data_IF_610030715564
#
_entry.id   IF_610030715564
#
_cell.length_a   1.000
_cell.length_b   1.000
_cell.length_c   1.000
_cell.angle_alpha   90.00
_cell.angle_beta   90.00
_cell.angle_gamma   90.00
#
_symmetry.space_group_name_H-M   'P 1'
#
loop_
_entity.id
_entity.type
_entity.pdbx_description
1 polymer ?
#
# COMPACT_ATOMS: atom_id res chain seq x y z
N UNK A 1 -7.17 24.62 4.74
CA UNK A 1 -6.81 22.99 4.31
C UNK A 1 -6.29 22.57 3.37
N UNK A 2 -5.56 21.45 3.34
CA UNK A 2 -4.38 20.75 2.58
C UNK A 2 -5.08 19.57 1.83
N UNK A 3 -4.84 19.26 0.91
CA UNK A 3 -5.49 18.47 0.24
C UNK A 3 -4.79 17.18 -0.10
N UNK A 4 -4.45 16.22 0.85
CA UNK A 4 -3.72 15.12 0.90
C UNK A 4 -4.55 13.60 0.73
N UNK A 5 -3.34 12.86 -0.34
CA UNK A 5 -3.79 12.32 -0.69
C UNK A 5 -2.66 10.94 -0.41
N UNK A 6 -2.52 9.57 -0.84
CA UNK A 6 -1.88 8.18 -0.33
C UNK A 6 -1.98 7.47 -2.07
N UNK A 7 -0.65 7.35 -2.36
CA UNK A 7 -1.05 6.24 -3.43
C UNK A 7 0.00 4.86 -2.65
N UNK A 8 -0.51 3.81 -3.03
CA UNK A 8 0.36 2.88 -2.38
C UNK A 8 0.79 2.05 -3.34
N UNK A 9 2.08 0.95 -2.92
CA UNK A 9 2.58 0.48 -4.43
C UNK A 9 3.70 -0.30 -3.92
N UNK A 10 3.24 -1.93 -3.68
CA UNK A 10 4.14 -3.50 -2.86
C UNK A 10 4.63 -3.60 -4.43
N UNK A 11 5.88 -3.63 -3.88
CA UNK A 11 7.01 -4.30 -4.90
C UNK A 11 7.23 -5.73 -4.66
N UNK A 12 7.27 -6.19 -3.26
CA UNK A 12 8.31 -7.12 -3.30
C UNK A 12 7.57 -8.03 -1.72
N UNK A 13 7.40 -9.51 -1.54
CA UNK A 13 6.88 -9.87 -0.71
C UNK A 13 7.86 -11.46 -0.22
N UNK A 14 8.71 -11.44 0.46
CA UNK A 14 9.48 -12.47 0.97
C UNK A 14 9.11 -13.23 1.71
N UNK A 15 8.95 -14.91 2.12
CA UNK A 15 8.53 -15.36 3.06
C UNK A 15 9.75 -15.66 4.26
N UNK A 16 9.79 -15.54 5.46
CA UNK A 16 10.37 -15.29 6.62
C UNK A 16 10.61 -16.41 7.24
N UNK A 17 9.95 -17.02 7.59
CA UNK A 17 9.89 -18.17 8.39
C UNK A 17 11.40 -18.43 9.39
N UNK A 18 12.43 -18.45 8.76
CA UNK A 18 13.95 -18.37 9.42
C UNK A 18 13.84 -17.46 10.15
N UNK A 19 13.62 -16.35 10.20
CA UNK A 19 13.81 -14.93 11.38
C UNK A 19 13.18 -14.94 12.46
N UNK A 20 11.74 -16.01 12.65
CA UNK A 20 11.28 -16.19 13.82
C UNK A 20 11.44 -17.34 14.87
N UNK A 21 12.40 -17.98 14.07
CA UNK A 21 13.40 -19.47 15.03
C UNK A 21 14.20 -18.49 15.16
N UNK A 22 14.82 -17.43 14.30
CA UNK A 22 16.41 -17.07 15.35
C UNK A 22 15.81 -15.78 16.43
N UNK A 23 14.87 -14.92 16.34
CA UNK A 23 14.29 -14.65 17.11
C UNK A 23 14.48 -14.96 18.50
N UNK A 24 13.66 -16.18 18.80
CA UNK A 24 13.35 -16.80 19.96
C UNK A 24 15.34 -17.59 20.28
N UNK A 25 15.88 -17.44 19.88
CA UNK A 25 17.19 -17.63 20.42
C UNK A 25 17.88 -16.28 21.01
N UNK A 26 17.31 -15.14 21.54
CA UNK A 26 17.18 -13.75 22.02
C UNK A 26 17.11 -13.97 23.30
N UNK A 27 15.89 -14.43 23.31
CA UNK A 27 14.92 -14.81 24.90
C UNK A 27 15.29 -16.38 25.67
N UNK A 28 16.52 -16.26 25.70
CA UNK A 28 17.56 -17.50 26.62
C UNK A 28 17.35 -18.09 27.89
N UNK A 29 16.45 -16.97 28.36
CA UNK A 29 15.93 -17.19 29.92
C UNK A 29 14.74 -17.51 30.13
N UNK A 30 13.77 -17.37 28.70
CA UNK A 30 12.15 -17.70 28.54
C UNK A 30 12.13 -19.02 28.71
N UNK A 31 11.87 -19.31 29.51
CA UNK A 31 10.97 -21.16 29.90
C UNK A 31 9.40 -21.01 29.30
N UNK A 32 9.83 -21.53 27.94
CA UNK A 32 8.91 -21.55 27.07
C UNK A 32 7.55 -22.38 27.95
N UNK A 33 6.36 -22.47 28.15
CA UNK A 33 5.49 -23.13 28.59
C UNK A 33 5.30 -24.07 27.31
N UNK A 34 4.99 -25.95 27.67
CA UNK A 34 4.88 -26.56 27.31
C UNK A 34 3.50 -26.83 26.18
N UNK A 35 2.63 -25.65 26.51
CA UNK A 35 1.32 -25.18 25.60
C UNK A 35 1.14 -24.30 24.74
N UNK A 36 2.70 -23.47 24.79
CA UNK A 36 2.72 -22.51 23.47
C UNK A 36 3.71 -23.26 22.12
N UNK A 37 2.58 -23.84 21.86
CA UNK A 37 3.18 -24.23 20.25
C UNK A 37 3.28 -22.96 19.81
N UNK A 38 4.46 -22.50 19.42
CA UNK A 38 5.04 -22.16 18.24
C UNK A 38 4.74 -22.64 17.35
N UNK A 39 3.18 -22.47 16.94
CA UNK A 39 2.63 -22.49 15.82
C UNK A 39 3.41 -22.01 14.69
N UNK A 40 4.27 -22.45 13.36
CA UNK A 40 4.95 -21.77 12.67
C UNK A 40 3.93 -21.24 11.47
N UNK A 41 3.73 -19.89 12.41
CA UNK A 41 3.34 -18.70 11.57
C UNK A 41 4.17 -18.14 10.37
N UNK A 42 4.00 -19.37 9.51
CA UNK A 42 4.94 -18.63 8.25
C UNK A 42 4.51 -17.00 7.84
N UNK A 43 5.35 -16.55 8.23
CA UNK A 43 5.36 -14.78 7.33
C UNK A 43 5.84 -14.28 6.72
N UNK A 44 4.99 -13.34 6.35
CA UNK A 44 5.82 -12.37 5.22
C UNK A 44 6.43 -11.53 4.85
N UNK A 45 7.60 -10.62 5.01
CA UNK A 45 8.18 -9.56 5.25
C UNK A 45 7.93 -9.09 3.79
N UNK A 46 6.73 -7.61 3.77
CA UNK A 46 6.27 -7.02 2.34
C UNK A 46 6.91 -5.65 2.42
N UNK A 47 7.19 -5.35 1.34
CA UNK A 47 7.82 -4.05 1.53
C UNK A 47 7.35 -3.60 -0.08
N UNK A 48 7.31 -2.01 -0.02
CA UNK A 48 7.14 -1.39 -0.94
C UNK A 48 7.19 0.53 -0.99
N UNK A 49 6.13 1.29 -1.57
CA UNK A 49 6.77 2.15 -1.22
C UNK A 49 5.18 3.13 -1.25
N UNK A 50 4.98 4.18 -0.43
CA UNK A 50 3.62 5.14 -0.14
C UNK A 50 4.19 6.30 -1.05
N UNK A 51 3.53 6.94 -1.92
CA UNK A 51 3.62 8.07 -2.75
C UNK A 51 2.62 9.32 -1.50
N UNK A 52 2.87 10.14 -1.16
CA UNK A 52 1.78 10.76 -0.88
C UNK A 52 1.95 12.27 -1.10
N UNK A 53 0.94 13.22 -1.36
CA UNK A 53 0.43 14.53 -1.51
C UNK A 53 -0.38 15.61 -0.60
N UNK A 54 0.27 16.63 -0.34
CA UNK A 54 0.01 17.21 0.98
C UNK A 54 -0.49 18.55 -0.01
N UNK A 55 -1.04 18.78 -1.38
CA UNK A 55 -1.49 19.99 -2.08
C UNK A 55 -2.33 19.47 -2.84
N UNK A 56 -1.90 18.27 -4.03
CA UNK A 56 -2.02 17.87 -5.54
C UNK A 56 -3.19 16.64 -4.66
N UNK A 57 -3.29 16.09 -3.58
CA UNK A 57 -4.81 15.40 -3.56
C UNK A 57 -5.10 14.36 -4.64
N UNK A 58 -6.37 14.46 -4.66
CA UNK A 58 -6.82 13.01 -5.45
C UNK A 58 -6.01 13.78 -7.31
N UNK A 59 -6.20 14.65 -7.28
CA UNK A 59 -5.56 14.81 -8.88
C UNK A 59 -3.87 13.94 -9.04
N UNK A 60 -3.17 13.96 -7.78
CA UNK A 60 -1.88 13.41 -7.73
C UNK A 60 -2.12 12.15 -8.10
N UNK A 61 -2.91 11.34 -7.43
CA UNK A 61 -3.49 9.75 -7.64
C UNK A 61 -3.74 9.61 -8.84
N UNK A 62 -4.98 10.31 -9.46
CA UNK A 62 -5.07 10.49 -10.88
C UNK A 62 -4.51 10.15 -11.72
N UNK A 63 -3.46 11.32 -11.75
CA UNK A 63 -2.59 11.34 -12.67
C UNK A 63 -1.07 9.78 -12.76
N UNK A 64 -1.05 9.95 -11.58
CA UNK A 64 -0.06 8.61 -11.09
C UNK A 64 -1.14 7.19 -12.06
N UNK A 65 -2.61 7.08 -11.59
CA UNK A 65 -3.19 6.04 -12.17
C UNK A 65 -3.16 5.98 -13.90
N UNK A 66 -3.74 7.45 -13.88
CA UNK A 66 -3.74 7.28 -15.74
C UNK A 66 -2.28 7.19 -16.58
N UNK A 67 -0.86 7.38 -15.93
CA UNK A 67 0.39 6.97 -16.06
C UNK A 67 0.94 5.63 -16.31
N UNK A 68 -0.28 5.04 -15.42
CA UNK A 68 -0.28 3.65 -14.65
C UNK A 68 -0.74 2.84 -16.02
N UNK A 69 -1.77 3.19 -16.29
CA UNK A 69 -2.77 2.38 -17.55
C UNK A 69 -1.80 3.27 -18.84
N UNK A 70 -1.71 4.37 -19.22
CA UNK A 70 -0.55 4.40 -20.56
C UNK A 70 0.72 3.81 -20.37
N UNK A 71 1.73 3.55 -19.38
CA UNK A 71 2.96 3.05 -19.67
C UNK A 71 3.41 1.86 -18.43
N UNK A 72 2.56 2.39 -16.94
CA UNK A 72 3.34 1.39 -16.10
C UNK A 72 3.14 -0.19 -16.14
N UNK A 73 1.42 -0.01 -16.77
CA UNK A 73 1.45 -1.62 -17.32
C UNK A 73 2.67 -2.64 -17.71
N UNK A 74 3.11 -2.41 -18.80
CA UNK A 74 4.04 -2.82 -19.44
C UNK A 74 5.69 -2.85 -18.71
N UNK A 75 5.74 -2.36 -17.42
CA UNK A 75 7.03 -1.86 -16.98
C UNK A 75 6.35 -2.94 -15.35
N UNK A 76 5.34 -3.50 -14.79
CA UNK A 76 4.71 -3.84 -14.12
C UNK A 76 5.63 -5.23 -13.58
N UNK A 77 6.42 -5.67 -14.15
CA UNK A 77 7.48 -6.71 -14.00
C UNK A 77 8.71 -6.21 -13.41
N UNK A 78 9.15 -4.74 -13.38
CA UNK A 78 10.34 -4.24 -13.93
C UNK A 78 10.25 -3.13 -12.40
N UNK A 79 9.67 -3.54 -11.38
CA UNK A 79 9.48 -2.69 -9.99
C UNK A 79 9.94 -1.09 -9.54
N UNK A 80 11.35 -1.37 -10.29
CA UNK A 80 12.43 0.12 -9.87
C UNK A 80 11.12 1.84 -11.22
N UNK A 81 11.35 0.25 -12.55
CA UNK A 81 10.43 1.72 -13.29
C UNK A 81 9.09 2.15 -13.51
N UNK A 82 8.08 0.49 -13.05
CA UNK A 82 7.06 0.94 -12.67
C UNK A 82 6.93 2.18 -11.67
N UNK A 83 7.51 2.21 -10.26
CA UNK A 83 7.40 3.00 -9.41
C UNK A 83 7.89 4.36 -10.04
N UNK A 84 9.03 4.35 -10.43
CA UNK A 84 9.60 6.00 -11.15
C UNK A 84 8.36 6.16 -12.19
N UNK A 85 7.65 5.43 -12.74
CA UNK A 85 6.94 6.06 -13.59
C UNK A 85 5.75 6.93 -13.08
N UNK A 86 5.00 5.74 -12.10
CA UNK A 86 4.23 6.34 -11.16
C UNK A 86 4.40 7.57 -10.64
N UNK A 87 5.40 7.43 -9.54
CA UNK A 87 6.35 8.73 -9.06
C UNK A 87 5.88 9.73 -9.93
N UNK A 88 6.75 9.91 -11.12
CA UNK A 88 7.12 11.12 -11.29
C UNK A 88 5.81 11.77 -11.97
N UNK A 89 4.59 11.00 -12.36
CA UNK A 89 3.40 11.84 -12.27
C UNK A 89 3.00 12.30 -11.60
N UNK A 90 2.93 11.66 -10.20
CA UNK A 90 2.10 11.95 -9.31
C UNK A 90 2.75 13.18 -8.63
N UNK A 91 4.13 13.73 -8.88
CA UNK A 91 4.82 14.42 -8.63
C UNK A 91 4.84 15.84 -9.33
N UNK A 92 4.19 15.36 -11.03
CA UNK A 92 4.23 16.59 -11.69
C UNK A 92 3.47 17.42 -11.78
N UNK A 93 2.50 17.58 -10.95
CA UNK A 93 1.84 19.44 -10.59
C UNK A 93 2.56 20.15 -9.17
N UNK A 94 3.72 19.67 -8.98
CA UNK A 94 4.18 19.43 -7.62
C UNK A 94 5.17 21.31 -7.69
N UNK A 95 5.21 22.35 -7.14
CA UNK A 95 6.23 23.12 -6.88
C UNK A 95 7.36 22.61 -5.53
N UNK A 96 8.54 23.52 -5.79
CA UNK A 96 8.95 23.48 -4.37
C UNK A 96 8.44 23.51 -3.15
N UNK A 97 7.32 23.91 -2.94
CA UNK A 97 6.64 24.53 -1.69
C UNK A 97 5.80 23.39 -1.15
N UNK A 98 5.53 22.32 -2.36
CA UNK A 98 4.09 21.36 -2.50
C UNK A 98 4.10 20.35 -1.33
N UNK A 99 5.40 19.71 -1.10
CA UNK A 99 5.57 18.70 -0.19
C UNK A 99 4.63 17.21 -0.60
N UNK A 100 4.73 16.77 -1.59
CA UNK A 100 4.75 15.39 -1.96
C UNK A 100 6.26 14.56 -1.96
N UNK A 101 5.76 14.00 -1.51
CA UNK A 101 7.41 12.69 -1.23
C UNK A 101 6.98 11.03 -1.35
N UNK A 102 8.08 10.56 -1.09
CA UNK A 102 8.43 8.94 -1.44
C UNK A 102 8.79 8.19 -0.67
N UNK A 103 8.05 7.85 0.20
CA UNK A 103 8.41 7.18 1.39
C UNK A 103 8.46 5.31 1.24
N UNK A 104 9.23 4.63 1.51
CA UNK A 104 9.82 3.10 1.67
C UNK A 104 9.17 2.60 2.72
N UNK A 105 8.51 1.59 2.45
CA UNK A 105 7.92 0.90 3.63
C UNK A 105 7.95 -0.61 3.55
N UNK A 106 8.25 -1.35 4.78
CA UNK A 106 8.42 -2.42 4.99
C UNK A 106 7.16 -2.94 6.46
N UNK A 107 6.63 -4.15 6.20
CA UNK A 107 5.82 -4.49 7.13
C UNK A 107 5.42 -5.85 7.19
N UNK A 108 5.03 -6.90 8.19
CA UNK A 108 5.37 -8.32 8.37
C UNK A 108 3.78 -9.02 8.47
N UNK A 109 3.08 -9.39 7.99
CA UNK A 109 2.03 -10.16 7.65
C UNK A 109 2.11 -11.30 7.66
N UNK A 110 0.92 -12.29 8.40
CA UNK A 110 0.84 -14.00 8.06
C UNK A 110 0.85 -13.97 6.53
N UNK A 111 1.98 -15.31 6.80
CA UNK A 111 1.71 -15.98 4.87
C UNK A 111 0.59 -16.25 4.05
N UNK A 112 0.73 -15.93 3.22
CA UNK A 112 -1.19 -15.58 2.22
C UNK A 112 -1.83 -14.71 3.00
N UNK A 113 -1.94 -13.56 3.86
CA UNK A 113 -2.85 -13.07 4.57
C UNK A 113 -3.01 -11.75 2.91
N UNK A 114 -4.31 -11.89 3.19
CA UNK A 114 -4.33 -10.27 2.32
C UNK A 114 -3.74 -8.95 2.72
N UNK A 115 -3.31 -8.34 1.96
CA UNK A 115 -2.56 -6.94 2.49
C UNK A 115 -3.89 -5.91 2.83
N UNK A 116 -3.31 -5.10 3.78
CA UNK A 116 -4.72 -4.29 4.19
C UNK A 116 -6.27 -4.59 4.27
N UNK A 117 -5.99 -5.43 5.46
CA UNK A 117 -7.49 -5.93 5.86
C UNK A 117 -8.04 -5.06 6.84
N UNK A 118 -7.25 -4.32 7.58
CA UNK A 118 -7.63 -3.49 9.04
C UNK A 118 -6.45 -2.18 8.84
N UNK A 119 -6.71 -1.25 9.95
CA UNK A 119 -6.04 -0.16 10.22
C UNK A 119 -5.19 -0.18 11.14
N UNK A 120 -4.79 -1.63 11.44
CA UNK A 120 -3.33 -1.69 12.30
C UNK A 120 -2.23 -2.30 11.57
N UNK A 121 -2.92 -2.85 10.36
CA UNK A 121 -1.67 -3.25 8.94
C UNK A 121 -1.63 -1.68 8.49
N UNK A 122 -2.30 -0.82 7.91
CA UNK A 122 -2.40 0.18 7.04
C UNK A 122 -1.81 1.50 7.81
N UNK A 123 -1.69 1.67 9.19
CA UNK A 123 -1.74 2.68 9.74
C UNK A 123 -0.17 2.95 10.02
N UNK A 124 0.93 2.61 10.31
CA UNK A 124 2.35 2.29 10.06
C UNK A 124 2.94 2.85 8.72
N UNK A 125 1.95 2.83 7.31
CA UNK A 125 2.35 2.82 6.71
C UNK A 125 2.21 4.07 5.59
N UNK A 126 1.00 4.59 6.08
CA UNK A 126 0.38 5.67 5.63
C UNK A 126 1.00 6.91 6.25
N UNK A 127 0.79 8.07 5.31
CA UNK A 127 0.74 9.18 5.97
C UNK A 127 -0.95 9.73 5.85
N UNK A 128 -1.04 11.22 6.63
CA UNK A 128 -2.29 11.54 6.80
C UNK A 128 -2.82 11.95 5.58
N UNK A 129 -4.60 11.64 5.75
CA UNK A 129 -5.00 11.54 4.30
C UNK A 129 -6.28 12.42 4.72
N UNK A 130 -6.75 13.31 3.50
CA UNK A 130 -8.23 13.76 3.68
C UNK A 130 -8.94 13.05 3.21
N UNK A 131 -8.94 11.61 2.38
CA UNK A 131 -10.14 11.39 1.86
C UNK A 131 -9.55 10.31 2.49
N UNK A 132 -10.86 9.17 2.39
CA UNK A 132 -10.95 7.85 3.30
C UNK A 132 -10.34 6.81 2.74
N UNK A 133 -10.41 6.76 1.13
CA UNK A 133 -9.45 5.77 0.41
C UNK A 133 -8.78 6.10 -0.40
N UNK A 134 -7.64 5.20 -0.49
CA UNK A 134 -6.61 5.47 -1.61
C UNK A 134 -6.26 4.07 -2.00
N UNK A 135 -5.71 4.39 -3.04
CA UNK A 135 -5.51 3.20 -3.91
C UNK A 135 -4.20 2.04 -3.78
N UNK A 136 -4.01 1.14 -3.34
CA UNK A 136 -3.17 -0.02 -3.54
C UNK A 136 -3.03 -0.70 -4.85
N UNK A 137 -1.94 -0.56 -5.18
CA UNK A 137 -1.11 -1.18 -6.22
C UNK A 137 -0.20 -2.70 -5.85
N UNK A 138 -0.95 -3.77 -5.91
CA UNK A 138 0.09 -4.74 -5.47
C UNK A 138 1.02 -5.36 -6.98
N UNK A 139 2.21 -5.41 -6.94
CA UNK A 139 2.95 -5.85 -8.04
C UNK A 139 2.98 -7.50 -7.50
N UNK A 140 2.98 -8.08 -6.58
CA UNK A 140 3.30 -9.25 -6.21
C UNK A 140 2.39 -10.55 -6.24
N UNK A 141 1.05 -9.86 -6.29
CA UNK A 141 -0.02 -10.09 -6.68
C UNK A 141 -1.16 -9.91 -8.24
N UNK A 142 -0.30 -9.04 -8.56
CA UNK A 142 -1.04 -8.10 -10.19
C UNK A 142 -2.64 -7.62 -9.94
N UNK A 143 -2.61 -7.40 -8.97
CA UNK A 143 -3.87 -6.73 -8.34
C UNK A 143 -3.67 -4.63 -7.80
N UNK A 144 -4.92 -4.47 -8.01
CA UNK A 144 -5.22 -3.26 -8.12
C UNK A 144 -6.48 -3.16 -7.28
N UNK A 145 -6.55 -2.30 -5.98
CA UNK A 145 -7.76 -1.92 -5.06
C UNK A 145 -8.11 -1.12 -4.59
N UNK A 146 -9.21 -0.17 -3.78
CA UNK A 146 -9.17 0.81 -2.43
C UNK A 146 -9.20 0.05 -1.47
N UNK A 147 -8.28 0.83 -0.63
CA UNK A 147 -8.53 0.57 0.60
C UNK A 147 -9.44 1.68 1.30
N UNK A 148 -10.05 0.89 2.41
CA UNK A 148 -10.98 2.37 3.14
C UNK A 148 -10.52 2.61 4.68
N UNK A 149 -9.67 3.66 4.59
CA UNK A 149 -9.18 3.58 6.04
C UNK A 149 -10.23 4.29 7.15
N UNK A 150 -10.40 3.80 8.37
CA UNK A 150 -11.28 4.72 9.48
C UNK A 150 -10.63 5.50 10.23
N UNK A 151 -9.43 6.35 9.80
CA UNK A 151 -8.37 7.43 10.13
C UNK A 151 -9.65 7.81 11.54
N UNK A 152 -10.67 8.26 11.29
CA UNK A 152 -11.49 9.79 12.28
C UNK A 152 -12.46 8.85 12.62
N UNK A 153 -12.68 7.33 12.76
CA UNK A 153 -14.12 6.49 13.41
C UNK A 153 -13.56 5.47 13.97
N UNK A 154 -14.35 5.00 14.92
CA UNK A 154 -14.40 3.72 15.73
C UNK A 154 -14.65 2.36 14.96
N UNK A 155 -14.33 2.22 13.89
CA UNK A 155 -14.32 0.97 12.89
C UNK A 155 -13.20 0.60 12.42
N UNK A 156 -12.93 -0.75 12.26
CA UNK A 156 -11.64 -1.33 11.55
C UNK A 156 -11.66 -0.59 9.79
N UNK A 157 -10.53 -0.47 9.06
CA UNK A 157 -10.55 -0.36 7.71
C UNK A 157 -10.71 -1.44 7.09
N UNK A 158 -11.03 -1.61 5.93
CA UNK A 158 -11.55 -2.40 5.08
C UNK A 158 -10.67 -2.10 3.80
N UNK A 159 -10.70 -3.38 3.51
CA UNK A 159 -10.27 -3.40 1.55
C UNK A 159 -11.38 -3.60 0.85
N UNK A 160 -11.37 -2.82 0.16
CA UNK A 160 -12.47 -2.88 -1.29
C UNK A 160 -12.28 -4.11 -2.29
N UNK A 161 -13.38 -3.84 -3.22
CA UNK A 161 -13.50 -5.05 -4.48
C UNK A 161 -12.10 -4.87 -5.04
N UNK A 162 -11.18 -5.89 -5.36
CA UNK A 162 -10.25 -6.21 -6.01
C UNK A 162 -10.30 -6.73 -7.51
N UNK A 163 -9.44 -5.85 -7.97
CA UNK A 163 -9.17 -5.83 -10.21
C UNK A 163 -8.14 -6.39 -10.27
N UNK A 164 -7.95 -6.96 -11.66
CA UNK A 164 -6.38 -7.51 -12.26
C UNK A 164 -6.09 -6.13 -12.66
N UNK A 165 -4.98 -5.94 -11.91
CA UNK A 165 -3.91 -4.66 -12.56
C UNK A 165 -3.87 -5.22 -13.90
N UNK A 166 -4.64 -4.77 -14.73
CA UNK A 166 -4.68 -4.43 -16.11
C UNK A 166 -5.50 -2.89 -16.47
N UNK A 167 -5.92 -2.57 -17.64
CA UNK A 167 -6.46 -1.47 -17.94
C UNK A 167 -7.84 -0.78 -17.24
N UNK A 168 -8.22 -2.04 -17.13
CA UNK A 168 -9.90 -2.39 -16.98
C UNK A 168 -9.97 -2.16 -15.47
N UNK A 169 -9.34 -2.54 -14.89
CA UNK A 169 -8.88 -2.51 -13.10
C UNK A 169 -8.66 -1.68 -12.99
N UNK A 170 -7.82 -1.00 -13.37
CA UNK A 170 -7.11 0.75 -12.90
C UNK A 170 -8.01 1.57 -13.35
N UNK A 171 -8.96 1.61 -14.77
CA UNK A 171 -10.26 1.94 -15.06
C UNK A 171 -11.40 2.11 -13.78
N UNK A 172 -11.49 1.06 -13.13
CA UNK A 172 -12.61 0.76 -12.36
C UNK A 172 -12.16 1.52 -11.24
N UNK A 173 -11.02 1.32 -10.52
CA UNK A 173 -10.57 2.03 -9.20
C UNK A 173 -10.11 3.58 -9.65
N UNK A 174 -10.27 3.85 -10.52
CA UNK A 174 -10.06 5.52 -10.64
C UNK A 174 -11.35 6.00 -10.85
N UNK A 175 -12.81 5.61 -11.47
CA UNK A 175 -13.97 5.76 -11.51
C UNK A 175 -14.48 6.24 -10.40
N UNK A 176 -13.93 5.24 -8.97
CA UNK A 176 -14.79 4.80 -7.91
C UNK A 176 -14.10 6.13 -7.00
N UNK A 177 -12.53 6.42 -7.56
CA UNK A 177 -12.29 7.75 -6.81
C UNK A 177 -13.05 9.05 -6.90
N UNK A 178 -12.70 8.76 -8.57
CA UNK A 178 -13.88 10.58 -9.31
C UNK A 178 -15.04 10.44 -8.74
N UNK A 179 -15.54 9.31 -8.74
CA UNK A 179 -16.95 9.67 -8.11
C UNK A 179 -16.60 9.75 -6.37
N UNK A 180 -16.08 9.80 -5.83
CA UNK A 180 -15.84 10.38 -4.11
C UNK A 180 -15.43 11.52 -4.21
N UNK A 181 -15.20 11.87 -4.80
CA UNK A 181 -14.47 13.59 -5.56
C UNK A 181 -15.87 14.51 -5.25
N UNK A 182 -16.43 14.14 -5.91
CA UNK A 182 -17.97 14.23 -6.75
C UNK A 182 -19.01 14.62 -5.62
N UNK A 183 -19.03 13.55 -4.65
CA UNK A 183 -20.08 13.61 -3.49
C UNK A 183 -19.44 14.25 -2.09
#
# INVERSE_FOLDING_TARGET
>A
MGNRSNLVIITDRVQIEHVINNTALWDRDREIAPDEQLLPHSLDLVTGVVMYSHWGGMNAVLDALRACYKYGLQRASQESYFVRILARAFTAGDNEETGSGIKPVSFVVAHDAPLFTNDEQVQPVLTDSDYPKFPVIDLTTREIYLYESNFFGDGEGSRGETYPLDRNGINAVAHQLIKMVRD
#
